data_IF_288948201876
#
_entry.id   IF_288948201876
#
_cell.length_a   1.000
_cell.length_b   1.000
_cell.length_c   1.000
_cell.angle_alpha   90.00
_cell.angle_beta   90.00
_cell.angle_gamma   90.00
#
_symmetry.space_group_name_H-M   'P 1'
#
loop_
_entity.id
_entity.type
_entity.pdbx_description
1 polymer ?
#
# COMPACT_ATOMS: atom_id res chain seq x y z
N UNK A 1 -28.87 -11.26 24.18
CA UNK A 1 -28.65 -10.22 23.91
C UNK A 1 -26.83 -9.80 23.60
N UNK A 2 -26.41 -10.47 22.28
CA UNK A 2 -25.28 -9.75 21.75
C UNK A 2 -24.54 -8.61 21.62
N UNK A 3 -23.95 -8.13 22.93
CA UNK A 3 -22.99 -6.82 22.48
C UNK A 3 -22.18 -6.89 21.04
N UNK A 4 -22.36 -6.77 19.92
CA UNK A 4 -21.24 -6.42 19.04
C UNK A 4 -20.87 -5.42 19.20
N UNK A 5 -19.39 -4.91 19.11
CA UNK A 5 -19.02 -4.05 19.14
C UNK A 5 -18.71 -3.17 18.13
N UNK A 6 -19.28 -2.12 18.56
CA UNK A 6 -19.96 -1.07 17.21
C UNK A 6 -18.66 -0.31 16.96
N UNK A 7 -18.31 -1.18 15.49
CA UNK A 7 -16.89 -0.30 14.33
C UNK A 7 -16.65 1.19 14.15
N UNK A 8 -15.62 1.94 14.20
CA UNK A 8 -15.96 3.26 13.79
C UNK A 8 -16.20 3.52 12.97
N UNK A 9 -17.26 4.55 12.95
CA UNK A 9 -17.31 5.56 12.23
C UNK A 9 -16.33 6.14 11.45
N UNK A 10 -16.28 6.37 9.88
CA UNK A 10 -15.13 7.54 8.83
C UNK A 10 -15.29 8.76 10.39
N UNK A 11 -14.35 9.90 10.45
CA UNK A 11 -13.94 10.78 10.25
C UNK A 11 -15.57 11.95 9.78
N UNK A 12 -16.50 11.97 10.61
CA UNK A 12 -17.43 12.45 10.33
C UNK A 12 -18.94 11.76 9.72
N UNK A 13 -18.74 10.74 10.34
CA UNK A 13 -20.02 9.70 10.02
C UNK A 13 -20.43 9.11 11.34
N UNK A 14 -21.86 9.36 11.92
CA UNK A 14 -22.32 9.07 13.57
C UNK A 14 -22.60 7.49 13.21
N UNK A 15 -22.38 6.76 12.68
CA UNK A 15 -22.82 5.35 12.54
C UNK A 15 -21.69 4.46 11.50
N UNK A 16 -20.83 3.79 11.18
CA UNK A 16 -20.35 3.02 10.47
C UNK A 16 -20.98 2.15 9.56
N UNK A 17 -20.69 2.61 7.97
CA UNK A 17 -21.34 1.96 7.44
C UNK A 17 -20.27 0.37 7.15
N UNK A 18 -20.95 -0.71 6.92
CA UNK A 18 -20.07 -2.25 7.28
C UNK A 18 -21.03 -3.20 5.53
N UNK A 19 -19.52 -3.67 5.19
CA UNK A 19 -19.68 -4.81 4.15
C UNK A 19 -20.94 -5.84 5.05
N UNK A 20 -21.04 -6.77 4.20
CA UNK A 20 -21.96 -7.83 4.24
C UNK A 20 -20.78 -8.85 5.13
N UNK A 21 -19.82 -8.77 5.06
CA UNK A 21 -18.86 -9.71 5.87
C UNK A 21 -18.59 -8.98 7.03
N UNK A 22 -18.82 -7.40 7.75
CA UNK A 22 -18.54 -7.16 8.81
C UNK A 22 -17.46 -6.21 8.95
N UNK A 23 -16.82 -5.92 8.16
CA UNK A 23 -15.68 -5.30 7.93
C UNK A 23 -15.95 -3.41 7.67
N UNK A 24 -15.58 -2.55 7.57
CA UNK A 24 -15.92 -1.16 7.94
C UNK A 24 -15.58 -0.39 6.55
N UNK A 25 -16.61 0.25 6.40
CA UNK A 25 -16.45 1.15 5.02
C UNK A 25 -15.92 2.53 5.43
N UNK A 26 -14.96 3.14 4.70
CA UNK A 26 -14.55 4.49 5.03
C UNK A 26 -14.81 5.20 3.48
N UNK A 27 -15.48 6.32 3.85
CA UNK A 27 -15.89 7.07 2.57
C UNK A 27 -15.43 8.75 2.55
N UNK A 28 -14.61 9.14 1.90
CA UNK A 28 -13.86 9.96 1.64
C UNK A 28 -13.79 11.42 0.73
N UNK A 29 -15.52 11.26 -0.40
CA UNK A 29 -15.90 11.85 -1.61
C UNK A 29 -16.16 13.43 -0.97
N UNK A 30 -16.76 13.36 0.21
CA UNK A 30 -17.49 15.23 1.05
C UNK A 30 -16.35 15.49 1.85
N UNK A 31 -15.02 14.69 1.84
CA UNK A 31 -13.84 15.32 2.97
C UNK A 31 -13.34 16.68 2.16
N UNK A 32 -12.86 17.79 2.91
CA UNK A 32 -11.82 18.57 2.46
C UNK A 32 -10.27 18.14 2.47
N UNK A 33 -9.58 17.37 1.45
CA UNK A 33 -8.39 16.80 2.17
C UNK A 33 -7.97 18.03 2.88
N UNK A 34 -6.97 17.91 4.05
CA UNK A 34 -5.70 18.57 4.74
C UNK A 34 -5.44 19.84 4.16
N UNK A 35 -4.77 21.17 4.81
CA UNK A 35 -4.53 22.31 3.60
C UNK A 35 -3.06 21.52 3.78
N UNK A 36 -2.41 22.10 2.85
CA UNK A 36 -1.08 21.85 2.29
C UNK A 36 -0.28 21.88 3.31
N UNK A 37 0.75 21.55 3.74
CA UNK A 37 1.79 21.36 4.71
C UNK A 37 3.51 21.68 4.20
N UNK A 38 4.14 22.50 4.32
CA UNK A 38 5.72 21.72 3.43
C UNK A 38 6.08 20.94 4.51
N UNK A 39 6.77 19.85 4.11
CA UNK A 39 7.17 18.91 4.94
C UNK A 39 8.55 18.70 4.35
N UNK A 40 9.67 18.54 5.85
CA UNK A 40 11.27 18.21 5.12
C UNK A 40 10.95 16.94 5.95
N UNK A 41 11.83 16.06 5.20
CA UNK A 41 11.70 14.67 5.75
C UNK A 41 12.86 14.48 6.67
N UNK A 42 12.90 13.61 7.70
CA UNK A 42 12.99 13.35 8.61
C UNK A 42 14.60 11.91 8.10
N UNK A 43 15.67 12.65 7.83
CA UNK A 43 17.24 12.39 7.50
C UNK A 43 17.71 11.14 8.55
N UNK A 44 17.37 10.99 9.72
CA UNK A 44 17.26 9.91 10.48
C UNK A 44 16.26 8.57 10.05
N UNK A 45 15.33 8.88 10.13
CA UNK A 45 14.32 7.85 9.24
C UNK A 45 14.23 7.45 8.01
N UNK A 46 14.74 8.06 7.15
CA UNK A 46 15.07 7.86 5.73
C UNK A 46 16.34 6.99 5.78
N UNK A 47 17.40 7.20 6.38
CA UNK A 47 18.81 6.65 6.35
C UNK A 47 18.32 4.99 7.32
N UNK A 48 17.86 5.12 7.98
CA UNK A 48 16.89 3.78 8.85
C UNK A 48 16.11 2.89 8.27
N UNK A 49 15.17 3.70 7.79
CA UNK A 49 14.60 3.07 6.11
C UNK A 49 15.34 2.68 5.14
N UNK A 50 16.20 3.24 4.65
CA UNK A 50 17.45 2.80 3.62
C UNK A 50 18.14 1.64 4.16
N UNK A 51 18.57 1.42 5.37
CA UNK A 51 19.76 0.43 6.05
C UNK A 51 18.67 -0.99 6.07
N UNK A 52 17.16 -0.51 6.45
CA UNK A 52 16.60 -1.63 6.42
C UNK A 52 16.41 -2.37 5.24
N UNK A 53 16.19 -1.55 4.08
CA UNK A 53 15.90 -1.73 2.85
C UNK A 53 17.35 -3.15 2.44
N UNK A 54 18.32 -2.35 2.57
CA UNK A 54 19.81 -2.78 2.07
C UNK A 54 19.96 -4.15 2.71
N UNK A 55 19.76 -4.09 4.32
CA UNK A 55 19.90 -5.51 4.83
C UNK A 55 18.94 -6.81 4.45
N UNK A 56 17.65 -6.15 4.20
CA UNK A 56 17.13 -7.65 3.98
C UNK A 56 16.69 -7.86 2.30
N UNK A 57 16.57 -6.98 1.54
CA UNK A 57 16.37 -7.06 0.17
C UNK A 57 17.12 -6.95 -0.59
N UNK A 58 18.47 -6.19 -0.67
CA UNK A 58 20.07 -6.00 -1.43
C UNK A 58 19.95 -4.38 -1.48
N UNK A 59 20.84 -4.22 -2.26
CA UNK A 59 21.22 -2.65 -2.65
C UNK A 59 20.16 -2.06 -3.01
N UNK A 60 20.10 -0.63 -2.47
CA UNK A 60 18.83 0.44 -3.38
C UNK A 60 19.59 0.74 -4.52
N UNK A 61 18.94 0.27 -5.81
CA UNK A 61 19.71 0.84 -7.02
C UNK A 61 18.87 2.32 -7.38
N UNK A 62 18.16 2.67 -6.92
CA UNK A 62 17.61 4.35 -6.68
C UNK A 62 16.66 4.86 -5.97
N UNK A 63 16.72 6.17 -6.13
CA UNK A 63 15.20 6.42 -4.89
C UNK A 63 14.97 7.80 -5.90
N UNK A 64 13.58 7.77 -6.39
CA UNK A 64 12.86 8.66 -7.32
C UNK A 64 12.88 9.52 -5.51
N UNK A 65 13.28 10.83 -5.54
CA UNK A 65 12.57 11.59 -5.00
C UNK A 65 11.74 12.73 -4.85
N UNK A 66 11.03 13.51 -4.19
CA UNK A 66 9.86 13.98 -4.36
C UNK A 66 10.30 15.66 -4.87
N UNK A 67 9.92 16.24 -5.41
CA UNK A 67 10.35 17.65 -5.95
C UNK A 67 9.52 18.70 -4.94
N UNK A 68 8.11 18.12 -4.75
CA UNK A 68 7.46 19.46 -3.96
C UNK A 68 6.83 18.24 -2.65
N UNK A 69 6.88 18.26 -1.60
CA UNK A 69 6.63 17.40 -0.42
C UNK A 69 5.62 18.48 0.19
N UNK A 70 4.27 17.58 -0.35
CA UNK A 70 3.26 17.91 1.49
C UNK A 70 2.74 17.39 2.11
N UNK A 71 3.02 17.72 3.24
CA UNK A 71 3.03 16.64 4.73
C UNK A 71 3.72 16.02 4.78
N UNK A 72 4.07 15.27 3.73
CA UNK A 72 5.28 14.30 4.14
C UNK A 72 6.08 13.98 3.12
N UNK A 73 7.40 13.95 3.21
CA UNK A 73 8.82 13.79 2.34
C UNK A 73 8.63 12.05 1.75
N UNK A 74 7.93 12.32 0.56
CA UNK A 74 7.82 10.46 0.14
C UNK A 74 8.72 10.84 -1.32
N UNK A 75 9.66 9.96 -0.58
CA UNK A 75 10.75 8.89 -1.69
C UNK A 75 10.31 8.14 -1.44
N UNK A 76 10.24 7.30 -2.92
CA UNK A 76 10.27 5.52 -3.60
C UNK A 76 11.93 4.91 -3.76
N UNK A 77 12.16 4.21 -3.07
CA UNK A 77 13.47 3.24 -3.10
C UNK A 77 13.09 2.22 -4.00
N UNK A 78 13.78 2.03 -5.08
CA UNK A 78 13.83 1.06 -5.68
C UNK A 78 14.98 0.05 -5.64
N UNK A 79 14.92 -1.21 -5.40
CA UNK A 79 15.25 -2.77 -5.26
C UNK A 79 15.81 -3.35 -6.89
N UNK A 80 16.62 -3.46 -7.82
CA UNK A 80 16.74 -4.32 -8.70
C UNK A 80 16.35 -5.73 -8.50
N UNK A 81 15.53 -6.57 -9.31
CA UNK A 81 15.73 -8.35 -9.02
C UNK A 81 17.23 -8.55 -8.76
N UNK A 82 17.35 -9.49 -8.06
CA UNK A 82 18.42 -10.41 -7.17
C UNK A 82 18.13 -12.45 -7.79
N UNK A 83 19.00 -12.72 -7.33
CA UNK A 83 18.92 -14.13 -7.49
C UNK A 83 17.78 -14.57 -6.47
N UNK A 84 17.62 -14.12 -5.05
CA UNK A 84 16.99 -14.90 -4.02
C UNK A 84 15.40 -13.20 -4.24
N UNK A 85 15.32 -12.53 -4.70
CA UNK A 85 14.00 -11.76 -5.20
C UNK A 85 14.07 -11.32 -6.66
N UNK A 86 13.46 -12.22 -7.49
CA UNK A 86 13.61 -12.25 -8.92
C UNK A 86 12.39 -11.08 -9.70
N UNK A 87 12.15 -10.28 -8.46
CA UNK A 87 10.98 -9.16 -9.04
C UNK A 87 11.59 -8.02 -8.21
N UNK A 88 11.50 -6.23 -9.04
CA UNK A 88 11.56 -5.06 -8.68
C UNK A 88 10.84 -4.86 -7.31
N UNK A 89 11.36 -4.25 -5.98
CA UNK A 89 10.61 -4.10 -5.15
C UNK A 89 10.45 -2.39 -5.09
N UNK A 90 9.83 -1.68 -5.03
CA UNK A 90 8.99 -0.29 -4.34
C UNK A 90 8.95 -0.20 -3.19
N UNK A 91 9.71 0.54 -2.63
CA UNK A 91 9.44 0.95 -1.16
C UNK A 91 9.24 2.44 -0.57
N UNK A 92 8.57 2.76 -0.23
CA UNK A 92 8.23 4.28 0.42
C UNK A 92 8.90 4.48 1.72
N UNK A 93 9.70 5.71 1.45
CA UNK A 93 10.06 6.18 2.93
C UNK A 93 9.21 7.49 2.83
N UNK A 94 8.98 8.11 3.90
CA UNK A 94 8.72 9.53 4.57
C UNK A 94 6.99 9.60 4.96
N UNK A 95 6.33 8.29 4.48
CA UNK A 95 5.27 8.13 4.85
C UNK A 95 5.10 7.70 6.49
N UNK A 96 5.82 7.36 7.33
CA UNK A 96 6.08 6.89 8.51
C UNK A 96 7.02 8.37 9.59
N UNK A 97 7.06 9.10 8.42
CA UNK A 97 7.13 10.54 9.82
C UNK A 97 6.17 11.04 10.42
N UNK A 98 5.09 10.21 9.90
CA UNK A 98 3.82 11.24 10.78
C UNK A 98 3.18 10.04 11.46
N UNK A 99 2.61 9.94 12.23
CA UNK A 99 1.28 8.95 12.62
C UNK A 99 0.25 8.91 12.07
N UNK A 100 -0.54 7.68 11.06
CA UNK A 100 -1.57 7.83 10.76
C UNK A 100 -2.48 7.59 11.84
N UNK A 101 -3.93 8.49 11.71
CA UNK A 101 -5.06 8.01 12.90
C UNK A 101 -5.82 7.04 12.62
N UNK A 102 -5.13 6.42 13.61
CA UNK A 102 -5.85 4.78 13.71
C UNK A 102 -6.80 4.80 15.37
N UNK A 103 -7.85 4.55 14.66
CA UNK A 103 -8.72 4.59 15.70
C UNK A 103 -8.54 3.84 17.08
N UNK A 104 -8.34 4.45 18.34
CA UNK A 104 -7.90 3.78 19.73
C UNK A 104 -8.65 1.99 19.77
N UNK A 105 -9.49 1.54 19.14
CA UNK A 105 -10.57 0.35 19.35
C UNK A 105 -9.64 -0.57 17.99
N UNK A 106 -8.94 -0.09 17.49
CA UNK A 106 -8.19 -1.38 16.61
C UNK A 106 -7.08 -1.61 17.47
N UNK A 107 -7.02 -2.90 17.54
CA UNK A 107 -5.35 -3.59 18.16
C UNK A 107 -4.06 -3.43 17.11
N UNK A 108 -3.28 -2.88 17.64
CA UNK A 108 -2.14 -2.91 17.60
C UNK A 108 -1.22 -3.84 16.78
N UNK A 109 -1.81 -5.42 16.90
CA UNK A 109 -1.34 -5.82 16.04
C UNK A 109 -1.93 -6.13 14.47
N UNK A 110 -3.40 -4.99 14.59
CA UNK A 110 -3.80 -5.11 13.04
C UNK A 110 -3.48 -3.88 12.22
N UNK A 111 -2.98 -2.94 13.00
CA UNK A 111 -3.06 -1.26 12.55
C UNK A 111 -1.86 -0.58 13.36
N UNK A 112 -0.71 -0.50 12.32
CA UNK A 112 0.44 0.27 12.94
C UNK A 112 0.31 1.50 12.76
N UNK A 113 0.54 2.78 13.73
CA UNK A 113 0.26 3.85 13.68
C UNK A 113 1.29 4.76 12.52
N UNK A 114 2.36 3.61 12.12
CA UNK A 114 3.60 4.12 11.13
C UNK A 114 3.51 3.33 10.59
N UNK A 115 3.65 3.40 9.22
CA UNK A 115 3.72 2.20 8.15
C UNK A 115 4.52 3.36 6.65
N UNK A 116 5.16 2.19 6.05
CA UNK A 116 5.72 2.38 4.49
C UNK A 116 4.99 1.34 3.87
N UNK A 117 4.65 1.81 2.70
CA UNK A 117 4.17 0.76 1.47
C UNK A 117 5.14 0.20 0.30
N UNK A 118 5.09 -0.95 0.12
CA UNK A 118 5.64 -1.60 -0.89
C UNK A 118 4.92 -1.94 -2.58
N UNK A 119 5.36 -2.14 -3.52
CA UNK A 119 4.86 -3.03 -4.38
C UNK A 119 5.83 -3.89 -4.98
N UNK A 120 5.47 -4.72 -5.47
CA UNK A 120 6.32 -6.02 -6.38
C UNK A 120 5.99 -6.17 -7.35
N UNK A 121 7.07 -5.27 -8.48
CA UNK A 121 7.05 -5.33 -10.14
C UNK A 121 8.08 -6.95 -10.48
N UNK A 122 7.52 -7.69 -11.15
CA UNK A 122 8.03 -8.20 -12.44
C UNK A 122 9.39 -7.78 -12.67
N UNK A 123 9.98 -8.67 -12.92
CA UNK A 123 11.32 -8.25 -13.22
C UNK A 123 11.26 -7.77 -14.77
N UNK A 124 10.28 -8.45 -15.29
CA UNK A 124 10.10 -7.63 -17.17
C UNK A 124 9.39 -6.31 -17.08
N UNK A 125 8.69 -5.66 -16.00
CA UNK A 125 8.31 -4.46 -16.13
C UNK A 125 9.66 -3.31 -16.43
N UNK A 126 9.29 -2.42 -16.97
CA UNK A 126 9.78 -1.53 -17.89
C UNK A 126 10.43 -0.26 -16.70
N UNK A 127 11.28 -0.87 -16.02
CA UNK A 127 12.01 -0.14 -15.04
C UNK A 127 13.60 -0.03 -15.00
N UNK A 128 14.09 1.10 -15.84
CA UNK A 128 15.28 1.48 -16.18
C UNK A 128 15.68 1.74 -14.70
N UNK A 129 17.00 1.54 -15.03
CA UNK A 129 18.22 1.79 -13.38
C UNK A 129 18.80 3.32 -13.71
N UNK A 130 18.71 3.61 -14.98
CA UNK A 130 19.23 5.11 -15.37
C UNK A 130 18.32 6.48 -15.03
N UNK A 131 18.58 6.74 -14.19
CA UNK A 131 17.83 8.10 -13.92
C UNK A 131 17.07 9.29 -15.08
N UNK A 132 17.73 9.35 -16.32
CA UNK A 132 17.03 9.74 -16.89
C UNK A 132 15.76 8.84 -17.92
N UNK A 133 16.69 7.84 -18.04
CA UNK A 133 15.77 7.14 -18.86
C UNK A 133 14.55 6.24 -17.94
N UNK A 134 14.67 6.88 -16.55
CA UNK A 134 13.84 6.56 -15.19
C UNK A 134 12.49 7.79 -15.61
N UNK A 135 13.05 8.64 -15.70
CA UNK A 135 12.17 9.97 -15.94
C UNK A 135 11.57 9.97 -17.33
N UNK A 136 11.56 9.14 -18.26
CA UNK A 136 11.29 8.97 -19.81
C UNK A 136 10.24 7.81 -19.34
N UNK A 137 10.48 6.99 -18.97
CA UNK A 137 9.37 5.60 -18.70
C UNK A 137 8.15 6.38 -17.66
N UNK A 138 8.85 7.33 -16.75
CA UNK A 138 7.68 7.47 -16.09
C UNK A 138 6.69 8.67 -16.61
N UNK A 139 6.85 8.77 -18.12
CA UNK A 139 6.32 9.49 -18.68
C UNK A 139 4.76 8.62 -19.40
N UNK A 140 4.93 7.40 -19.17
CA UNK A 140 4.19 6.56 -19.97
C UNK A 140 3.37 5.94 -18.64
N UNK A 141 1.71 6.15 -18.51
CA UNK A 141 0.90 6.05 -17.26
C UNK A 141 0.69 4.42 -17.07
N UNK A 142 1.14 3.99 -18.35
CA UNK A 142 0.91 2.00 -18.15
C UNK A 142 1.99 1.62 -17.15
N UNK A 143 3.46 2.30 -17.19
CA UNK A 143 4.16 2.31 -16.41
C UNK A 143 4.40 2.58 -14.86
N UNK A 144 3.89 3.92 -15.14
CA UNK A 144 4.19 4.81 -13.81
C UNK A 144 3.24 4.77 -12.74
N UNK A 145 1.81 4.26 -13.40
CA UNK A 145 0.19 3.67 -11.98
C UNK A 145 0.79 3.26 -10.57
N UNK A 146 2.24 2.01 -10.67
CA UNK A 146 2.39 1.33 -9.57
C UNK A 146 2.88 2.53 -8.16
N UNK A 147 3.68 3.49 -9.11
CA UNK A 147 4.01 4.64 -8.37
C UNK A 147 3.47 5.29 -7.47
N UNK A 148 2.44 5.98 -9.26
CA UNK A 148 1.47 6.88 -8.46
C UNK A 148 0.53 6.14 -7.60
N UNK A 149 0.43 5.12 -7.06
CA UNK A 149 -1.09 4.58 -6.05
C UNK A 149 -0.10 4.40 -4.94
N UNK A 150 1.45 4.51 -4.75
CA UNK A 150 2.31 3.97 -4.03
C UNK A 150 1.92 5.29 -2.78
N UNK A 151 2.39 6.64 -4.24
CA UNK A 151 2.43 8.16 -3.51
C UNK A 151 1.39 8.46 -2.83
N UNK A 152 0.13 8.06 -3.84
CA UNK A 152 -1.32 8.44 -3.48
C UNK A 152 -1.85 8.11 -1.80
N UNK A 153 -1.69 6.67 -2.12
CA UNK A 153 -2.12 5.58 -0.43
C UNK A 153 -1.37 6.38 0.39
N UNK A 154 0.40 6.26 0.54
CA UNK A 154 0.99 7.17 1.60
C UNK A 154 0.72 8.72 2.00
N UNK A 155 0.16 9.05 0.80
CA UNK A 155 -0.52 10.46 1.60
C UNK A 155 -2.01 10.62 1.95
N UNK A 156 -3.09 9.59 1.46
CA UNK A 156 -3.99 9.02 2.07
C UNK A 156 -4.69 9.08 3.58
N UNK A 157 -3.51 8.97 4.38
CA UNK A 157 -3.79 8.56 5.83
C UNK A 157 -3.86 10.44 6.47
N UNK A 158 -2.82 10.73 5.89
CA UNK A 158 -2.65 12.62 6.22
C UNK A 158 -3.39 13.89 6.11
N UNK A 159 -3.51 13.00 4.52
CA UNK A 159 -5.09 14.18 3.67
C UNK A 159 -6.19 13.99 4.27
N UNK A 160 -6.79 13.02 4.40
CA UNK A 160 -7.94 12.30 4.96
C UNK A 160 -7.99 12.27 6.47
N UNK A 161 -6.81 12.16 7.54
CA UNK A 161 -7.27 11.40 9.05
C UNK A 161 -7.76 10.21 8.88
N UNK A 162 -7.42 9.15 8.01
CA UNK A 162 -7.47 7.99 8.22
C UNK A 162 -6.43 7.38 8.10
N UNK A 163 -6.43 5.93 8.17
CA UNK A 163 -5.13 4.39 8.40
C UNK A 163 -5.40 3.99 7.19
N UNK A 164 -4.44 3.06 7.14
CA UNK A 164 -4.19 1.95 6.18
C UNK A 164 -3.39 0.81 7.20
N UNK A 165 -4.07 -0.32 6.53
CA UNK A 165 -3.66 -1.55 7.62
C UNK A 165 -4.30 -3.12 6.77
N UNK A 166 -3.83 -3.98 7.44
CA UNK A 166 -3.93 -5.43 6.74
C UNK A 166 -5.51 -5.60 6.16
N UNK A 167 -5.67 -6.21 4.52
CA UNK A 167 -7.19 -6.22 4.49
C UNK A 167 -7.54 -4.96 3.97
N UNK A 168 -7.21 -3.77 4.06
CA UNK A 168 -7.65 -2.52 3.49
C UNK A 168 -7.84 -2.93 2.03
N UNK A 169 -8.72 -2.29 1.19
CA UNK A 169 -8.92 -2.46 -0.13
C UNK A 169 -9.27 -0.95 -0.65
N UNK A 170 -8.86 -0.42 -1.70
CA UNK A 170 -8.95 1.21 -1.90
C UNK A 170 -8.97 1.04 -3.60
N UNK A 171 -10.21 0.90 -4.13
CA UNK A 171 -10.92 1.03 -5.23
C UNK A 171 -10.11 2.03 -6.22
N UNK A 172 -9.80 2.20 -7.56
CA UNK A 172 -9.99 2.94 -7.94
C UNK A 172 -10.77 4.05 -8.55
N UNK A 173 -11.61 5.03 -7.89
CA UNK A 173 -13.02 5.44 -8.11
C UNK A 173 -13.89 4.49 -7.43
N UNK A 174 -15.44 4.94 -7.56
CA UNK A 174 -16.41 3.74 -6.99
C UNK A 174 -16.49 2.80 -8.04
N UNK A 175 -16.09 2.32 -8.88
CA UNK A 175 -16.61 1.43 -9.59
C UNK A 175 -14.94 0.49 -9.98
N UNK A 176 -14.15 0.68 -9.44
CA UNK A 176 -12.89 0.02 -9.13
C UNK A 176 -12.16 0.00 -10.63
N UNK A 177 -12.47 0.90 -11.54
CA UNK A 177 -11.73 1.34 -12.95
C UNK A 177 -10.48 0.45 -12.90
N UNK A 178 -10.09 -0.04 -14.05
CA UNK A 178 -8.48 -0.61 -14.60
C UNK A 178 -7.75 0.50 -14.54
N UNK A 179 -6.92 0.14 -13.53
CA UNK A 179 -5.28 0.97 -13.23
C UNK A 179 -4.59 1.46 -14.56
N UNK A 180 -5.03 0.86 -15.74
CA UNK A 180 -4.23 1.05 -16.98
C UNK A 180 -5.49 0.43 -17.95
N UNK A 181 -4.48 0.73 -19.33
CA UNK A 181 -5.49 0.18 -20.73
C UNK A 181 -5.06 -1.35 -20.63
N UNK A 182 -4.25 -2.02 -20.28
CA UNK A 182 -3.07 -3.14 -20.10
C UNK A 182 -3.69 -4.24 -19.74
N UNK A 183 -4.63 -3.99 -18.44
CA UNK A 183 -5.06 -4.68 -17.24
C UNK A 183 -6.39 -4.35 -16.94
N UNK A 184 -7.21 -5.67 -16.17
CA UNK A 184 -8.74 -5.50 -15.57
C UNK A 184 -8.14 -5.06 -13.82
N UNK A 185 -7.26 -5.18 -13.58
CA UNK A 185 -7.14 -4.55 -12.08
C UNK A 185 -7.32 -3.28 -11.79
N UNK A 186 -8.46 -3.08 -10.62
CA UNK A 186 -8.87 -1.90 -10.44
C UNK A 186 -9.13 -1.65 -9.14
N UNK A 187 -8.71 -2.53 -7.69
CA UNK A 187 -8.66 -2.60 -6.70
C UNK A 187 -7.19 -2.51 -6.10
N UNK A 188 -6.73 -1.60 -5.15
CA UNK A 188 -5.15 -1.84 -4.24
C UNK A 188 -6.08 -2.73 -3.13
N UNK A 189 -5.48 -4.05 -2.77
CA UNK A 189 -5.19 -4.21 -1.50
C UNK A 189 -4.18 -4.46 -0.37
N UNK A 190 -4.10 -3.85 0.62
CA UNK A 190 -2.82 -3.95 1.93
C UNK A 190 -2.86 -5.28 2.35
N UNK A 191 -1.27 -6.11 1.71
CA UNK A 191 -1.11 -7.20 2.39
C UNK A 191 0.29 -7.52 3.14
N UNK A 192 0.81 -8.38 3.89
CA UNK A 192 1.68 -8.30 4.43
C UNK A 192 2.58 -9.33 3.57
N UNK A 193 3.80 -9.17 2.83
CA UNK A 193 3.82 -10.05 1.83
C UNK A 193 4.54 -11.28 2.04
N UNK A 194 3.60 -12.29 1.35
CA UNK A 194 4.79 -14.03 1.44
C UNK A 194 5.65 -13.84 0.94
N UNK A 195 6.23 -12.74 -0.14
CA UNK A 195 7.42 -12.57 -0.86
C UNK A 195 8.73 -11.86 -0.47
N UNK A 196 8.59 -10.86 0.60
CA UNK A 196 9.67 -10.11 1.72
C UNK A 196 9.71 -10.94 2.71
N UNK A 197 10.88 -11.08 3.36
CA UNK A 197 11.33 -11.55 4.74
C UNK A 197 10.41 -11.38 6.07
N UNK A 198 10.05 -11.84 6.66
CA UNK A 198 9.49 -11.12 7.62
C UNK A 198 10.05 -10.59 8.72
N UNK A 199 11.50 -10.57 8.70
CA UNK A 199 12.46 -9.46 9.16
C UNK A 199 12.35 -7.93 8.58
N UNK A 200 11.56 -7.81 7.99
CA UNK A 200 11.97 -7.06 6.21
C UNK A 200 10.38 -6.19 7.00
N UNK A 201 9.14 -6.72 7.50
CA UNK A 201 8.40 -6.65 7.44
C UNK A 201 8.54 -5.22 9.11
N UNK A 202 8.72 -5.64 9.72
CA UNK A 202 8.79 -4.06 10.62
C UNK A 202 10.38 -3.65 11.15
N UNK A 203 10.64 -2.34 11.21
CA UNK A 203 11.55 -1.60 11.85
C UNK A 203 11.60 -1.09 13.14
N UNK A 204 11.73 -1.07 13.46
CA UNK A 204 12.28 -0.67 15.22
C UNK A 204 13.17 0.79 15.16
N UNK A 205 12.68 1.75 15.30
CA UNK A 205 13.30 2.94 15.05
C UNK A 205 13.33 3.83 16.34
N UNK A 206 12.52 3.78 16.76
CA UNK A 206 12.59 3.87 18.39
C UNK A 206 12.16 3.22 19.37
N UNK A 207 11.92 3.25 20.71
CA UNK A 207 10.85 2.68 21.83
C UNK A 207 9.41 3.41 21.34
N UNK A 208 9.27 4.37 20.97
CA UNK A 208 7.58 5.08 20.16
C UNK A 208 7.00 4.89 18.96
N UNK A 209 8.37 4.21 17.83
CA UNK A 209 8.13 4.08 16.42
C UNK A 209 8.54 2.77 16.33
N UNK A 210 7.67 2.11 15.96
CA UNK A 210 7.82 0.92 14.87
C UNK A 210 7.27 1.40 13.47
N UNK A 211 8.00 1.11 12.75
CA UNK A 211 7.19 0.93 10.88
C UNK A 211 6.98 0.11 10.88
N UNK A 212 5.77 -0.63 10.19
CA UNK A 212 5.50 -1.43 9.42
C UNK A 212 5.43 -1.47 7.87
N UNK A 213 5.70 -2.55 7.16
CA UNK A 213 5.82 -2.62 5.71
C UNK A 213 5.06 -3.71 4.85
N UNK A 214 3.98 -2.76 4.85
CA UNK A 214 2.59 -3.13 4.26
C UNK A 214 3.12 -3.26 2.55
N UNK A 215 2.22 -4.27 2.27
CA UNK A 215 2.63 -4.39 0.20
C UNK A 215 1.11 -4.17 -0.27
N UNK A 216 1.10 -3.46 -1.58
CA UNK A 216 0.04 -3.28 -2.03
C UNK A 216 -0.11 -4.69 -3.35
N UNK A 217 -1.22 -4.88 -2.91
CA UNK A 217 -1.59 -6.28 -3.71
C UNK A 217 -2.83 -5.86 -4.78
N UNK A 218 -2.52 -5.39 -5.78
CA UNK A 218 -3.83 -5.54 -7.24
C UNK A 218 -4.48 -6.62 -7.21
N UNK A 219 -5.98 -5.94 -7.32
CA UNK A 219 -6.76 -6.85 -7.18
C UNK A 219 -8.18 -6.45 -8.17
N UNK A 220 -9.01 -7.81 -9.07
CA UNK A 220 -9.83 -7.25 -9.67
C UNK A 220 -11.15 -6.46 -8.91
N UNK A 221 -12.00 -5.95 -9.65
CA UNK A 221 -13.20 -5.50 -8.95
C UNK A 221 -14.33 -6.94 -8.17
N UNK A 222 -14.52 -7.77 -8.76
CA UNK A 222 -15.06 -8.69 -8.23
C UNK A 222 -14.66 -9.92 -7.23
N UNK A 223 -12.97 -9.68 -7.17
CA UNK A 223 -11.96 -10.20 -6.18
C UNK A 223 -12.40 -9.04 -4.32
N UNK A 224 -12.22 -7.70 -4.89
CA UNK A 224 -12.86 -6.63 -3.99
C UNK A 224 -14.11 -6.88 -3.63
N UNK A 225 -15.17 -7.33 -4.73
CA UNK A 225 -16.68 -7.72 -4.06
C UNK A 225 -16.39 -8.99 -3.04
N UNK A 226 -15.89 -10.11 -3.62
CA UNK A 226 -16.13 -11.05 -3.02
C UNK A 226 -15.04 -11.12 -1.06
N UNK A 227 -14.18 -10.48 -1.69
CA UNK A 227 -13.67 -10.00 0.07
C UNK A 227 -14.76 -9.29 1.02
N UNK A 228 -15.36 -8.28 0.23
CA UNK A 228 -16.68 -7.89 0.90
C UNK A 228 -17.99 -8.14 1.27
N UNK A 229 -17.40 -9.69 0.25
CA UNK A 229 -19.13 -10.36 1.01
C UNK A 229 -18.79 -11.27 2.06
N UNK A 230 -17.74 -12.18 1.90
CA UNK A 230 -16.76 -13.61 2.47
C UNK A 230 -15.74 -13.23 3.84
N UNK A 231 -15.38 -12.00 3.80
CA UNK A 231 -14.14 -11.70 4.02
C UNK A 231 -12.75 -11.86 3.29
N UNK A 232 -11.44 -11.04 4.31
CA UNK A 232 -10.44 -11.59 3.42
C UNK A 232 -10.25 -12.80 3.19
N UNK A 233 -9.81 -13.85 4.45
CA UNK A 233 -9.81 -15.24 4.24
C UNK A 233 -10.05 -16.13 3.29
N UNK A 234 -11.51 -15.64 2.57
CA UNK A 234 -12.10 -16.33 1.71
C UNK A 234 -11.83 -15.78 0.15
N UNK A 235 -10.89 -14.26 0.31
CA UNK A 235 -10.29 -14.31 -0.99
C UNK A 235 -8.50 -14.94 -0.94
N UNK A 236 -8.29 -14.77 0.25
CA UNK A 236 -6.59 -15.51 0.33
C UNK A 236 -6.85 -17.15 0.17
N UNK A 237 -7.99 -17.74 0.36
CA UNK A 237 -8.56 -19.55 0.48
C UNK A 237 -8.13 -19.47 -1.22
N UNK A 238 -8.85 -18.73 -2.40
CA UNK A 238 -8.46 -18.77 -3.36
C UNK A 238 -7.58 -17.88 -4.19
N UNK A 239 -6.73 -17.09 -3.45
CA UNK A 239 -5.39 -16.88 -4.04
C UNK A 239 -4.40 -17.98 -3.88
N UNK A 240 -4.40 -18.85 -3.09
CA UNK A 240 -4.12 -20.38 -2.45
C UNK A 240 -4.47 -21.16 -3.68
N UNK A 241 -5.69 -20.99 -3.85
CA UNK A 241 -6.10 -21.96 -4.69
C UNK A 241 -5.25 -21.72 -5.98
N UNK A 242 -5.09 -21.12 -6.72
CA UNK A 242 -5.27 -20.41 -7.86
C UNK A 242 -3.28 -20.00 -8.41
N UNK A 243 -2.51 -19.99 -7.14
CA UNK A 243 -1.15 -19.69 -6.95
C UNK A 243 -0.70 -18.03 -7.30
N UNK A 244 -2.12 -17.52 -6.60
CA UNK A 244 -1.92 -15.64 -6.65
C UNK A 244 -0.69 -15.41 -5.78
N UNK A 245 0.27 -14.73 -6.25
CA UNK A 245 1.07 -13.71 -5.39
C UNK A 245 1.00 -12.23 -5.31
N UNK A 246 1.49 -11.73 -4.05
CA UNK A 246 1.57 -10.61 -4.68
C UNK A 246 2.83 -9.67 -5.28
N UNK A 247 3.47 -10.10 -6.34
CA UNK A 247 4.28 -9.52 -7.29
C UNK A 247 2.89 -9.19 -8.27
N UNK A 248 2.79 -7.76 -8.74
CA UNK A 248 1.91 -7.85 -10.04
C UNK A 248 2.13 -8.85 -11.36
N UNK A 249 0.74 -9.24 -11.61
CA UNK A 249 0.40 -10.26 -13.01
C UNK A 249 -0.44 -9.21 -13.64
N UNK A 250 -0.41 -8.60 -14.42
CA UNK A 250 -1.62 -8.37 -15.66
C UNK A 250 -2.19 -9.10 -16.36
N UNK A 251 -1.52 -10.54 -16.04
CA UNK A 251 -2.63 -11.46 -16.91
C UNK A 251 -3.07 -12.55 -16.08
N UNK A 252 -2.59 -12.50 -15.01
CA UNK A 252 -3.49 -13.47 -14.16
C UNK A 252 -5.19 -13.79 -14.29
N UNK A 253 -5.22 -14.59 -13.65
CA UNK A 253 -6.86 -14.82 -13.44
C UNK A 253 -7.28 -14.11 -12.67
N UNK A 254 -8.48 -13.93 -12.67
CA UNK A 254 -9.73 -12.99 -11.50
C UNK A 254 -10.15 -14.15 -10.58
N UNK A 255 -9.55 -14.65 -9.45
CA UNK A 255 -9.96 -16.28 -8.79
C UNK A 255 -11.65 -15.95 -8.21
N UNK A 256 -12.35 -14.35 -8.34
CA UNK A 256 -13.65 -14.72 -8.14
C UNK A 256 -14.73 -15.31 -8.96
N UNK A 257 -14.24 -14.94 -10.53
CA UNK A 257 -14.81 -15.39 -11.72
C UNK A 257 -14.13 -17.01 -11.97
N UNK A 258 -13.41 -17.68 -11.41
CA UNK A 258 -12.92 -18.95 -11.77
C UNK A 258 -13.74 -20.16 -11.50
#
# INVERSE_FOLDING_TARGET
MSDTPISPASPGQDEPELTPSGAPIYRYENMEPAQFELAGGDDGSIAAISEHIERHLGPVSGVFHEILSDKVHLDVHFVAPSADFPFHALITSGMSDRPMTVPPEVPADEAARFAELCILLPSTWNLPTDPEEMREAFEDEDVYWPIYWLKMLARLPHDYGTWLGFGHTIPNGEDAEPFADDTELGCMMLIMSPNLPEAFQTLVVSPEKTVHFYTLCPIYREEMELKMEQGVDALFDRFDEYGITDIVDLDRPNVALA
#
